data_IF_812668014053
#
_entry.id   IF_812668014053
#
_cell.length_a   1.000
_cell.length_b   1.000
_cell.length_c   1.000
_cell.angle_alpha   90.00
_cell.angle_beta   90.00
_cell.angle_gamma   90.00
#
_symmetry.space_group_name_H-M   'P 1'
#
loop_
_entity.id
_entity.type
_entity.pdbx_description
1 polymer ?
#
# COMPACT_ATOMS: atom_id res chain seq x y z
N UNK A 1 22.82 -27.70 -1.61
CA UNK A 1 24.38 -27.58 -2.98
C UNK A 1 25.13 -25.98 -2.40
N UNK A 2 26.22 -26.29 -2.76
CA UNK A 2 27.12 -24.80 -3.04
C UNK A 2 26.95 -24.01 -4.66
N UNK A 3 26.02 -22.96 -4.42
CA UNK A 3 26.38 -21.95 -5.43
C UNK A 3 27.19 -22.05 -6.99
N UNK A 4 28.36 -21.93 -6.11
CA UNK A 4 29.87 -22.36 -6.38
C UNK A 4 30.61 -23.54 -7.47
N UNK A 5 30.04 -24.36 -7.22
CA UNK A 5 30.17 -26.05 -7.53
C UNK A 5 29.60 -26.07 -8.70
N UNK A 6 28.15 -25.24 -8.77
CA UNK A 6 26.93 -25.38 -10.18
C UNK A 6 27.51 -24.35 -11.11
N UNK A 7 28.01 -23.00 -10.72
CA UNK A 7 28.69 -22.27 -11.21
C UNK A 7 29.92 -23.14 -12.30
N UNK A 8 30.90 -23.18 -11.48
CA UNK A 8 32.23 -23.78 -12.35
C UNK A 8 31.61 -25.28 -12.85
N UNK A 9 30.31 -26.23 -12.82
CA UNK A 9 30.16 -27.36 -13.76
C UNK A 9 29.48 -26.54 -15.00
N UNK A 10 28.28 -25.91 -14.57
CA UNK A 10 28.10 -25.02 -15.93
C UNK A 10 29.10 -24.69 -16.61
N UNK A 11 29.95 -23.33 -15.96
CA UNK A 11 31.45 -23.01 -16.99
C UNK A 11 32.02 -23.96 -17.68
N UNK A 12 32.38 -25.00 -17.05
CA UNK A 12 33.23 -26.05 -17.96
C UNK A 12 32.53 -26.57 -18.44
N UNK A 13 31.26 -26.62 -18.90
CA UNK A 13 30.66 -27.50 -19.79
C UNK A 13 29.97 -26.56 -20.68
N UNK A 14 29.84 -25.53 -20.86
CA UNK A 14 29.53 -24.50 -21.59
C UNK A 14 30.82 -24.12 -22.43
N UNK A 15 31.85 -24.11 -22.29
CA UNK A 15 33.75 -24.24 -22.93
C UNK A 15 33.39 -25.03 -23.60
N UNK A 16 33.32 -26.37 -23.36
CA UNK A 16 33.45 -27.75 -24.06
C UNK A 16 31.74 -27.27 -25.30
N UNK A 17 32.20 -27.64 -26.25
CA UNK A 17 31.42 -28.02 -27.45
C UNK A 17 31.17 -29.56 -27.47
N UNK A 18 30.41 -29.88 -27.57
CA UNK A 18 30.07 -31.14 -27.82
C UNK A 18 30.53 -31.78 -29.67
N UNK A 19 30.45 -33.17 -29.15
CA UNK A 19 30.85 -33.96 -30.08
C UNK A 19 30.38 -34.31 -31.21
N UNK A 20 29.60 -33.21 -31.89
CA UNK A 20 28.89 -33.01 -33.40
C UNK A 20 30.43 -32.52 -34.35
N UNK A 21 30.12 -33.22 -35.28
CA UNK A 21 31.37 -32.99 -35.97
C UNK A 21 31.58 -32.20 -36.98
N UNK A 22 32.51 -31.14 -35.91
CA UNK A 22 32.50 -29.53 -36.71
C UNK A 22 33.38 -28.40 -35.93
N UNK A 23 33.99 -27.55 -36.25
CA UNK A 23 34.88 -26.84 -35.03
C UNK A 23 33.99 -25.87 -34.87
N UNK A 24 33.79 -25.84 -33.02
CA UNK A 24 33.19 -24.60 -32.51
C UNK A 24 33.68 -23.71 -32.63
N UNK A 25 32.38 -22.83 -33.47
CA UNK A 25 32.42 -21.38 -33.97
C UNK A 25 32.82 -20.32 -32.71
N UNK A 26 31.38 -20.82 -31.55
CA UNK A 26 31.88 -19.95 -30.42
C UNK A 26 31.44 -20.46 -29.38
N UNK A 27 31.80 -19.91 -28.37
CA UNK A 27 31.39 -20.47 -27.21
C UNK A 27 31.50 -19.88 -25.56
N UNK A 28 30.40 -19.76 -24.72
CA UNK A 28 30.21 -18.79 -23.87
C UNK A 28 31.42 -18.07 -22.72
N UNK A 29 32.63 -18.57 -23.31
CA UNK A 29 33.90 -18.19 -23.17
C UNK A 29 34.33 -16.94 -24.12
N UNK A 30 33.55 -17.08 -24.84
CA UNK A 30 33.82 -15.43 -26.06
C UNK A 30 33.17 -14.21 -25.75
N UNK A 31 34.02 -13.57 -25.68
CA UNK A 31 33.28 -11.81 -24.80
C UNK A 31 31.91 -11.65 -26.16
N UNK A 32 31.89 -12.21 -27.30
CA UNK A 32 30.73 -11.73 -28.00
C UNK A 32 29.29 -12.33 -27.41
N UNK A 33 29.41 -13.15 -26.37
CA UNK A 33 28.50 -13.95 -26.01
C UNK A 33 27.89 -13.82 -24.87
N UNK A 34 26.75 -13.43 -23.98
CA UNK A 34 26.38 -13.61 -22.73
C UNK A 34 25.39 -14.96 -22.05
N UNK A 35 25.67 -15.72 -21.74
CA UNK A 35 25.27 -17.08 -21.16
C UNK A 35 24.62 -16.79 -19.86
N UNK A 36 23.08 -17.48 -19.93
CA UNK A 36 22.98 -16.98 -18.34
C UNK A 36 21.70 -18.43 -18.38
N UNK A 37 21.94 -19.30 -16.83
CA UNK A 37 20.87 -20.11 -16.64
C UNK A 37 19.32 -19.48 -15.75
N UNK A 38 18.23 -19.69 -16.33
CA UNK A 38 16.98 -18.61 -15.60
C UNK A 38 16.00 -20.14 -15.34
N UNK A 39 15.78 -19.68 -14.45
CA UNK A 39 14.61 -20.03 -13.87
C UNK A 39 13.41 -20.34 -14.86
N UNK A 40 12.08 -21.09 -14.61
CA UNK A 40 11.17 -20.88 -15.15
C UNK A 40 9.86 -19.73 -14.49
N UNK A 41 10.12 -18.67 -13.73
CA UNK A 41 9.82 -17.69 -13.60
C UNK A 41 10.79 -16.55 -14.22
N UNK A 42 11.93 -16.81 -14.48
CA UNK A 42 12.72 -15.62 -15.44
C UNK A 42 13.60 -14.97 -14.84
N UNK A 43 14.09 -15.90 -13.34
CA UNK A 43 15.09 -15.26 -12.50
C UNK A 43 16.54 -15.81 -12.91
N UNK A 44 17.45 -14.98 -12.96
CA UNK A 44 18.85 -15.05 -13.10
C UNK A 44 19.69 -16.02 -11.69
N UNK A 45 19.96 -17.46 -12.37
CA UNK A 45 20.39 -18.37 -11.48
C UNK A 45 22.26 -18.24 -11.59
N UNK A 46 22.54 -18.19 -12.50
CA UNK A 46 24.04 -17.84 -13.36
C UNK A 46 24.27 -16.78 -14.31
N UNK A 47 24.84 -16.27 -13.94
CA UNK A 47 25.58 -15.12 -15.32
C UNK A 47 27.11 -15.14 -14.79
N UNK A 48 28.16 -14.53 -15.97
CA UNK A 48 29.07 -14.22 -15.97
C UNK A 48 29.28 -13.28 -15.08
N UNK A 49 28.26 -11.93 -14.50
CA UNK A 49 28.22 -10.30 -14.06
C UNK A 49 27.68 -11.12 -12.78
N UNK A 50 28.23 -11.14 -11.72
CA UNK A 50 27.72 -11.58 -10.27
C UNK A 50 26.38 -10.37 -9.78
N UNK A 51 26.19 -9.43 -10.23
CA UNK A 51 25.47 -8.15 -10.13
C UNK A 51 24.07 -8.38 -10.65
N UNK A 52 24.08 -9.60 -11.63
CA UNK A 52 22.95 -10.17 -12.46
C UNK A 52 22.43 -11.07 -11.84
N UNK A 53 22.74 -11.54 -10.98
CA UNK A 53 22.24 -13.08 -10.13
C UNK A 53 20.98 -12.59 -9.42
N UNK A 54 20.34 -13.27 -9.28
CA UNK A 54 19.16 -12.83 -8.78
C UNK A 54 18.29 -11.73 -9.31
N UNK A 55 18.34 -10.78 -10.41
CA UNK A 55 17.54 -10.27 -11.23
C UNK A 55 16.76 -10.80 -11.44
N UNK A 56 15.69 -10.04 -11.95
CA UNK A 56 14.83 -10.59 -13.30
C UNK A 56 15.39 -10.17 -14.51
N UNK A 57 15.26 -11.18 -15.39
CA UNK A 57 15.98 -11.47 -17.05
C UNK A 57 15.57 -10.47 -17.18
N UNK A 58 14.10 -9.80 -17.53
CA UNK A 58 13.77 -8.45 -17.86
C UNK A 58 13.80 -7.32 -17.54
N UNK A 59 14.72 -7.06 -16.27
CA UNK A 59 15.18 -5.71 -15.95
C UNK A 59 16.72 -5.68 -16.45
N UNK A 60 17.36 -6.88 -17.06
CA UNK A 60 18.66 -6.82 -17.61
C UNK A 60 18.59 -6.53 -19.01
N UNK A 61 17.79 -7.51 -19.42
CA UNK A 61 17.34 -7.17 -20.89
C UNK A 61 15.97 -7.26 -21.32
N UNK A 62 15.25 -6.11 -21.10
CA UNK A 62 13.97 -5.93 -21.87
C UNK A 62 13.58 -6.64 -23.41
N UNK A 63 14.20 -6.46 -24.07
CA UNK A 63 14.39 -6.66 -25.62
C UNK A 63 14.44 -8.05 -25.57
N UNK A 64 14.89 -8.87 -24.74
CA UNK A 64 14.95 -10.26 -25.08
C UNK A 64 13.57 -10.69 -24.58
N UNK A 65 12.94 -10.40 -23.22
CA UNK A 65 11.96 -10.87 -22.67
C UNK A 65 10.64 -10.47 -23.15
N UNK A 66 10.50 -9.33 -24.01
CA UNK A 66 9.54 -8.66 -24.86
C UNK A 66 9.81 -9.90 -26.23
N UNK A 67 10.57 -10.16 -26.75
CA UNK A 67 10.66 -11.08 -27.65
C UNK A 67 10.24 -12.31 -27.32
N UNK A 68 10.88 -12.97 -26.34
CA UNK A 68 10.17 -14.52 -25.79
C UNK A 68 8.79 -14.08 -25.19
N UNK A 69 8.14 -13.43 -24.68
CA UNK A 69 6.78 -12.98 -24.71
C UNK A 69 6.02 -12.90 -26.34
N UNK A 70 6.75 -12.08 -27.06
CA UNK A 70 5.99 -12.53 -28.23
C UNK A 70 5.97 -13.68 -29.09
N UNK A 71 7.02 -14.51 -28.41
CA UNK A 71 7.19 -16.25 -28.99
C UNK A 71 6.58 -17.14 -28.04
N UNK A 72 5.66 -16.50 -27.29
CA UNK A 72 5.28 -17.20 -26.42
C UNK A 72 5.69 -18.21 -25.61
N UNK A 73 7.06 -18.22 -25.12
CA UNK A 73 7.95 -18.86 -24.38
C UNK A 73 7.40 -18.63 -23.58
N UNK A 74 7.08 -17.45 -22.66
CA UNK A 74 6.84 -17.06 -21.19
C UNK A 74 5.36 -16.30 -21.41
N UNK A 75 4.93 -16.63 -20.81
CA UNK A 75 3.52 -16.03 -20.26
C UNK A 75 3.41 -14.77 -19.34
N UNK A 76 2.66 -13.75 -19.53
CA UNK A 76 2.16 -12.80 -18.47
C UNK A 76 1.35 -13.11 -17.58
N UNK A 77 1.14 -13.15 -16.43
CA UNK A 77 0.09 -13.65 -15.60
C UNK A 77 0.13 -12.21 -14.38
N UNK A 78 -1.24 -11.82 -14.73
CA UNK A 78 -1.20 -10.50 -13.38
C UNK A 78 -1.44 -11.19 -12.23
N UNK A 79 -0.95 -11.29 -11.13
CA UNK A 79 -0.91 -11.87 -9.70
C UNK A 79 -1.58 -10.10 -8.64
N UNK A 80 -2.43 -10.56 -8.04
CA UNK A 80 -3.25 -9.68 -7.08
C UNK A 80 -3.29 -10.24 -5.87
N UNK A 81 -2.39 -9.23 -4.81
CA UNK A 81 -2.13 -9.09 -3.60
C UNK A 81 -3.44 -8.02 -2.27
N UNK A 82 -4.36 -8.61 -2.01
CA UNK A 82 -5.65 -7.85 -1.43
C UNK A 82 -5.19 -7.84 0.32
N UNK A 83 -3.78 -8.02 0.38
CA UNK A 83 -3.37 -8.14 1.93
C UNK A 83 -2.05 -7.26 1.89
N UNK A 84 -1.96 -6.40 1.02
CA UNK A 84 -0.93 -5.48 0.93
C UNK A 84 -0.86 -4.32 1.81
N UNK A 85 -0.05 -3.56 1.80
CA UNK A 85 0.16 -2.25 2.89
C UNK A 85 0.52 -0.86 1.60
N UNK A 86 -0.28 -0.21 1.60
CA UNK A 86 0.51 0.77 0.67
C UNK A 86 0.50 2.05 1.32
N UNK A 87 1.64 3.24 1.08
CA UNK A 87 1.34 4.19 1.38
C UNK A 87 0.34 5.35 1.25
N UNK A 88 -0.28 5.79 2.18
CA UNK A 88 -1.80 6.39 1.30
C UNK A 88 -1.25 7.73 0.57
N UNK A 89 -1.65 7.71 -0.33
CA UNK A 89 -1.78 9.47 -1.03
C UNK A 89 -1.83 10.37 -0.23
N UNK A 90 -0.80 11.16 -0.22
CA UNK A 90 -0.57 12.38 1.02
C UNK A 90 -1.45 13.27 0.64
N UNK A 91 -2.72 13.44 0.75
CA UNK A 91 -3.87 14.32 0.77
C UNK A 91 -2.97 15.23 1.83
N UNK A 92 -2.55 16.70 0.93
CA UNK A 92 -2.11 18.04 1.18
C UNK A 92 -3.41 18.43 1.61
N UNK A 93 -4.18 18.06 2.94
CA UNK A 93 -5.01 18.98 3.28
C UNK A 93 -3.74 20.36 3.94
N UNK A 94 -4.37 21.93 3.35
CA UNK A 94 -3.88 22.68 3.36
C UNK A 94 -3.97 22.56 5.66
N UNK A 95 -3.13 22.84 6.22
CA UNK A 95 -3.19 23.04 7.34
C UNK A 95 -3.32 24.65 7.81
N UNK A 96 -4.21 25.22 6.76
CA UNK A 96 -4.51 26.36 6.84
C UNK A 96 -5.94 26.30 7.60
N UNK A 97 -5.75 26.30 9.38
CA UNK A 97 -7.04 26.43 9.71
C UNK A 97 -8.33 27.96 9.14
N UNK A 98 -8.89 27.33 9.16
CA UNK A 98 -10.16 27.94 8.94
C UNK A 98 -10.08 29.29 9.40
N UNK A 99 -10.07 30.52 8.92
CA UNK A 99 -9.87 31.98 9.23
C UNK A 99 -10.69 31.57 10.39
N UNK A 100 -10.66 31.77 11.93
CA UNK A 100 -11.74 31.89 12.72
C UNK A 100 -12.37 33.78 12.39
N UNK A 101 -13.90 33.27 11.99
CA UNK A 101 -14.51 34.89 11.85
C UNK A 101 -14.24 35.56 12.77
N UNK A 102 -14.18 37.11 11.89
CA UNK A 102 -13.81 37.96 13.06
C UNK A 102 -14.91 37.60 14.38
N UNK A 103 -16.13 37.69 13.72
CA UNK A 103 -16.78 38.13 14.82
C UNK A 103 -17.18 36.56 16.29
N UNK A 104 -16.42 35.74 16.25
CA UNK A 104 -16.18 34.45 16.49
C UNK A 104 -14.78 34.76 17.72
N UNK A 105 -14.14 35.69 17.36
CA UNK A 105 -12.97 36.22 17.96
C UNK A 105 -13.52 37.18 19.03
N UNK A 106 -14.33 38.18 18.39
CA UNK A 106 -15.07 39.18 19.38
C UNK A 106 -15.98 38.68 19.98
N UNK A 107 -16.56 37.17 19.83
CA UNK A 107 -17.62 36.60 20.72
C UNK A 107 -17.03 36.47 21.97
N UNK A 108 -15.92 35.48 21.53
CA UNK A 108 -15.12 34.89 22.64
C UNK A 108 -14.48 36.01 23.58
N UNK A 109 -13.58 37.14 22.68
CA UNK A 109 -13.10 38.30 23.82
C UNK A 109 -14.56 39.28 24.70
N UNK A 110 -15.63 39.44 24.03
CA UNK A 110 -16.59 39.46 25.12
C UNK A 110 -17.47 38.68 26.02
N UNK A 111 -17.22 37.27 25.71
CA UNK A 111 -18.06 36.11 26.69
C UNK A 111 -16.50 36.03 27.77
N UNK A 112 -15.08 36.21 27.35
CA UNK A 112 -14.31 36.15 28.37
C UNK A 112 -14.63 37.63 29.09
N UNK A 113 -14.44 39.07 28.74
CA UNK A 113 -14.92 39.96 29.25
C UNK A 113 -16.14 40.28 30.54
N UNK A 114 -16.78 39.38 29.78
CA UNK A 114 -18.37 39.43 31.02
C UNK A 114 -18.00 38.39 32.41
N UNK A 115 -17.22 37.15 32.06
CA UNK A 115 -16.74 36.68 32.98
C UNK A 115 -15.52 37.02 33.68
N UNK A 116 -14.96 37.85 33.28
CA UNK A 116 -14.19 38.47 34.06
C UNK A 116 -14.40 39.38 35.18
N UNK A 117 -15.45 40.19 34.35
CA UNK A 117 -16.64 41.25 34.96
C UNK A 117 -17.55 40.51 36.18
N UNK A 118 -17.80 39.21 35.60
CA UNK A 118 -18.48 38.33 36.77
C UNK A 118 -17.65 38.12 38.36
N UNK A 119 -16.85 37.76 37.71
CA UNK A 119 -15.87 37.07 38.66
C UNK A 119 -14.90 38.01 39.42
N UNK A 120 -14.87 39.84 39.02
CA UNK A 120 -14.70 41.29 39.54
C UNK A 120 -16.19 41.20 40.76
N UNK A 121 -17.40 41.42 40.06
CA UNK A 121 -18.90 41.48 41.09
C UNK A 121 -18.59 40.28 41.96
N UNK A 122 -18.28 39.19 42.03
CA UNK A 122 -17.97 38.14 42.90
C UNK A 122 -16.79 38.52 43.84
N UNK A 123 -16.00 39.02 43.55
CA UNK A 123 -15.05 39.31 44.38
C UNK A 123 -15.33 40.58 44.82
N UNK A 124 -16.18 41.99 44.42
CA UNK A 124 -16.08 43.02 45.12
C UNK A 124 -16.98 42.61 46.06
N UNK A 125 -18.13 42.01 45.96
CA UNK A 125 -18.74 41.28 46.85
C UNK A 125 -18.40 40.33 48.17
N UNK A 126 -17.03 39.79 47.87
CA UNK A 126 -16.41 39.39 48.89
C UNK A 126 -15.27 40.48 49.39
N UNK A 127 -14.81 40.84 48.77
CA UNK A 127 -13.92 42.18 49.13
C UNK A 127 -15.26 43.53 50.24
N UNK A 128 -16.26 42.84 51.02
CA UNK A 128 -16.55 43.54 52.18
C UNK A 128 -15.93 42.67 53.34
N UNK A 129 -15.65 41.29 53.08
CA UNK A 129 -14.78 40.78 54.39
C UNK A 129 -13.94 40.21 53.95
N UNK A 130 -12.77 39.94 54.69
CA UNK A 130 -11.74 39.64 55.34
C UNK A 130 -10.60 39.47 53.79
N UNK A 131 -9.60 40.08 54.24
CA UNK A 131 -7.86 40.25 53.89
C UNK A 131 -7.61 39.05 54.89
N UNK A 132 -7.43 37.56 53.56
CA UNK A 132 -6.65 36.65 53.98
C UNK A 132 -6.17 35.96 53.21
N UNK A 133 -4.84 36.19 53.36
CA UNK A 133 -4.10 35.74 52.37
C UNK A 133 -3.60 34.55 52.21
N UNK A 134 -3.75 33.54 51.39
CA UNK A 134 -3.22 32.31 50.50
C UNK A 134 -3.30 32.00 49.49
N UNK A 135 -1.96 32.57 48.52
CA UNK A 135 -1.39 31.90 47.46
C UNK A 135 -1.72 30.21 47.31
N UNK A 136 -1.99 29.97 45.96
CA UNK A 136 -1.53 28.56 45.47
C UNK A 136 -1.16 28.93 44.11
N UNK A 137 0.45 28.55 43.96
CA UNK A 137 0.82 28.35 42.83
C UNK A 137 1.07 27.05 42.63
N UNK A 138 -0.02 27.06 41.10
CA UNK A 138 -0.87 25.66 40.79
C UNK A 138 0.56 25.69 39.30
N UNK A 139 1.54 24.48 39.60
CA UNK A 139 2.27 23.82 38.97
C UNK A 139 1.78 22.78 37.71
N UNK A 140 1.29 23.27 36.78
CA UNK A 140 1.02 22.67 35.41
C UNK A 140 2.20 21.10 34.99
N UNK A 141 2.07 20.61 36.15
CA UNK A 141 3.30 19.35 35.49
C UNK A 141 2.06 18.18 34.43
N UNK A 142 1.99 18.61 33.36
CA UNK A 142 1.53 17.30 31.92
C UNK A 142 1.88 18.20 31.00
N UNK A 143 3.22 18.28 30.09
CA UNK A 143 3.23 18.13 28.91
C UNK A 143 4.59 17.34 28.58
N UNK A 144 4.45 16.36 28.61
CA UNK A 144 5.74 15.54 27.83
C UNK A 144 5.13 14.77 26.70
N UNK A 145 4.96 16.04 25.91
CA UNK A 145 4.47 15.62 24.53
C UNK A 145 5.72 14.40 23.41
N UNK A 146 5.07 13.08 23.54
CA UNK A 146 6.04 12.40 23.03
C UNK A 146 5.77 12.55 21.89
N UNK A 147 7.01 12.86 21.30
CA UNK A 147 7.55 13.30 19.94
C UNK A 147 7.66 11.76 19.37
N UNK A 148 5.66 11.30 18.67
CA UNK A 148 5.74 10.06 18.33
C UNK A 148 6.75 10.47 16.33
N UNK A 149 7.19 9.15 16.50
CA UNK A 149 8.55 9.78 15.29
C UNK A 149 7.31 9.06 14.02
N UNK A 150 7.09 10.00 13.30
CA UNK A 150 5.93 9.74 12.36
C UNK A 150 6.53 8.63 11.43
N UNK A 151 6.32 7.65 11.67
CA UNK A 151 6.22 6.42 11.11
C UNK A 151 5.22 6.44 9.74
N UNK A 152 5.86 6.01 8.60
CA UNK A 152 5.23 6.19 7.28
C UNK A 152 3.64 5.45 7.59
N UNK A 153 2.59 6.04 7.60
CA UNK A 153 1.23 5.28 7.66
C UNK A 153 0.76 4.61 6.97
N UNK A 154 0.81 3.33 7.35
CA UNK A 154 0.65 2.64 6.14
C UNK A 154 -0.71 2.17 6.07
N UNK A 155 -1.50 1.84 4.98
CA UNK A 155 -2.67 1.22 5.00
C UNK A 155 -2.96 0.19 4.42
N UNK A 156 -3.93 -0.75 4.53
CA UNK A 156 -4.13 -2.02 3.43
C UNK A 156 -4.56 -1.34 2.23
N UNK A 157 -4.44 -2.10 1.37
CA UNK A 157 -4.32 -1.71 -0.05
C UNK A 157 -4.35 -3.31 -0.63
N UNK A 158 -4.87 -3.00 -2.26
CA UNK A 158 -4.72 -4.29 -3.38
C UNK A 158 -3.64 -3.67 -4.02
N UNK A 159 -2.60 -4.50 -4.67
CA UNK A 159 -1.62 -3.81 -5.35
C UNK A 159 -1.99 -5.09 -6.32
N UNK A 160 -1.65 -4.96 -7.51
CA UNK A 160 -1.11 -5.90 -8.48
C UNK A 160 -0.37 -6.14 -9.05
N UNK A 161 0.85 -7.24 -9.76
CA UNK A 161 2.07 -7.10 -10.08
C UNK A 161 1.81 -8.04 -11.34
N UNK A 162 2.70 -8.18 -12.15
CA UNK A 162 3.16 -9.11 -13.55
C UNK A 162 4.01 -10.24 -13.01
N UNK A 163 3.38 -11.42 -13.22
CA UNK A 163 4.42 -12.43 -13.13
C UNK A 163 4.77 -13.47 -14.38
N UNK A 164 5.75 -13.58 -14.57
CA UNK A 164 6.10 -13.94 -15.73
C UNK A 164 6.68 -15.70 -15.58
N UNK A 165 5.73 -16.91 -16.23
CA UNK A 165 6.04 -18.16 -16.32
C UNK A 165 6.27 -18.66 -17.53
N UNK A 166 7.13 -19.35 -17.89
CA UNK A 166 7.38 -20.39 -18.94
C UNK A 166 6.68 -21.07 -19.09
N UNK A 167 5.98 -21.64 -20.49
CA UNK A 167 5.39 -22.72 -21.11
C UNK A 167 6.24 -23.76 -21.38
N UNK A 168 6.11 -24.82 -20.83
CA UNK A 168 6.45 -26.32 -20.68
C UNK A 168 6.38 -26.63 -22.45
N UNK A 169 5.36 -26.68 -22.72
CA UNK A 169 5.62 -26.31 -24.17
C UNK A 169 6.53 -26.55 -25.24
N UNK A 170 7.52 -25.31 -24.75
CA UNK A 170 8.23 -24.66 -25.89
C UNK A 170 9.64 -24.85 -25.00
N UNK A 171 10.33 -26.20 -25.76
CA UNK A 171 11.54 -26.87 -25.16
C UNK A 171 12.81 -26.26 -25.56
N UNK A 172 12.85 -25.44 -26.80
CA UNK A 172 13.76 -24.51 -27.62
C UNK A 172 13.16 -23.29 -28.59
N UNK A 173 13.63 -22.66 -28.16
CA UNK A 173 13.37 -21.54 -29.15
C UNK A 173 14.75 -20.72 -29.54
N UNK A 174 14.73 -20.10 -30.99
CA UNK A 174 15.93 -19.11 -31.17
C UNK A 174 15.03 -18.23 -31.89
N UNK A 175 15.88 -17.07 -32.30
CA UNK A 175 15.57 -15.85 -32.64
C UNK A 175 16.33 -14.89 -32.64
N UNK A 176 15.69 -14.02 -33.41
CA UNK A 176 16.64 -12.33 -33.63
C UNK A 176 15.31 -11.69 -33.06
N UNK A 177 16.43 -10.65 -32.21
CA UNK A 177 15.69 -9.19 -32.37
C UNK A 177 15.97 -8.27 -33.02
N UNK A 178 15.17 -7.48 -33.52
CA UNK A 178 15.27 -6.25 -34.29
C UNK A 178 15.89 -4.78 -33.14
N UNK A 179 17.12 -4.45 -33.24
CA UNK A 179 17.28 -3.24 -32.19
C UNK A 179 17.32 -1.66 -33.27
N UNK A 180 17.27 -1.79 -34.49
CA UNK A 180 17.12 -0.57 -35.28
C UNK A 180 18.26 -0.74 -35.93
N UNK A 181 19.83 -0.67 -35.82
CA UNK A 181 20.81 -0.35 -35.79
C UNK A 181 21.62 -1.61 -35.68
N UNK A 182 21.19 -3.32 -35.24
CA UNK A 182 21.65 -4.32 -35.01
C UNK A 182 20.57 -5.16 -35.26
N UNK A 183 20.82 -6.50 -35.56
CA UNK A 183 20.07 -7.48 -35.01
C UNK A 183 20.71 -8.63 -33.77
N UNK A 184 20.22 -8.54 -32.80
CA UNK A 184 20.59 -9.53 -31.15
C UNK A 184 19.96 -10.92 -31.92
N UNK A 185 20.96 -11.91 -31.79
CA UNK A 185 20.06 -13.17 -31.66
C UNK A 185 20.01 -13.77 -30.22
N UNK A 186 19.86 -14.20 -30.23
CA UNK A 186 19.59 -15.68 -29.19
C UNK A 186 19.08 -17.19 -29.53
N UNK A 187 19.23 -17.81 -27.93
CA UNK A 187 18.67 -19.00 -28.31
C UNK A 187 18.49 -19.61 -26.91
N UNK A 188 17.71 -20.11 -27.00
CA UNK A 188 16.99 -20.52 -25.10
C UNK A 188 16.50 -22.29 -25.51
N UNK A 189 16.96 -23.17 -24.43
CA UNK A 189 16.88 -24.17 -24.47
C UNK A 189 16.50 -24.98 -23.23
N UNK A 190 15.60 -25.51 -22.89
CA UNK A 190 15.31 -26.23 -21.51
C UNK A 190 16.42 -27.17 -20.81
N UNK A 191 17.14 -27.00 -19.50
CA UNK A 191 17.96 -28.06 -19.48
C UNK A 191 16.80 -28.99 -19.13
N UNK A 192 17.07 -30.36 -19.32
CA UNK A 192 16.63 -31.71 -19.51
C UNK A 192 16.22 -32.09 -18.52
N UNK A 193 15.04 -32.36 -17.70
CA UNK A 193 14.78 -33.28 -16.36
C UNK A 193 14.63 -31.68 -15.63
N UNK A 194 14.52 -30.43 -15.90
CA UNK A 194 14.61 -29.90 -14.94
C UNK A 194 13.58 -28.39 -15.16
N UNK A 195 13.50 -27.42 -14.27
CA UNK A 195 12.88 -26.23 -14.65
C UNK A 195 13.51 -24.91 -15.26
N UNK A 196 14.66 -25.44 -15.07
CA UNK A 196 15.92 -24.59 -16.19
C UNK A 196 15.66 -24.26 -17.48
N UNK A 197 16.29 -23.10 -17.89
CA UNK A 197 16.44 -22.34 -18.89
C UNK A 197 17.98 -21.98 -18.82
N UNK A 198 18.34 -22.87 -20.27
CA UNK A 198 19.55 -22.53 -20.97
C UNK A 198 19.55 -21.27 -21.86
N UNK A 199 20.14 -20.10 -21.68
CA UNK A 199 19.64 -19.08 -22.81
C UNK A 199 21.19 -18.23 -22.58
N UNK A 200 21.25 -18.15 -24.34
CA UNK A 200 22.23 -17.46 -24.59
C UNK A 200 22.29 -16.40 -25.67
N UNK A 201 22.92 -15.47 -25.76
CA UNK A 201 22.62 -13.83 -26.57
C UNK A 201 23.44 -13.21 -26.77
N UNK A 202 23.49 -12.48 -28.09
CA UNK A 202 24.84 -11.69 -28.36
C UNK A 202 24.99 -10.38 -27.59
N UNK A 203 25.91 -10.45 -27.65
CA UNK A 203 26.79 -9.42 -26.30
C UNK A 203 27.01 -7.68 -27.23
N UNK A 204 27.09 -7.78 -28.68
CA UNK A 204 27.64 -7.20 -29.41
C UNK A 204 26.89 -5.94 -29.90
N UNK A 205 25.34 -6.35 -30.03
CA UNK A 205 24.55 -5.44 -30.04
C UNK A 205 23.82 -4.86 -28.84
N UNK A 206 23.82 -3.91 -28.77
CA UNK A 206 22.73 -2.89 -27.48
C UNK A 206 21.67 -2.47 -27.30
N UNK A 207 20.25 -3.00 -27.34
CA UNK A 207 19.17 -3.19 -27.38
C UNK A 207 18.71 -2.07 -26.75
N UNK A 208 19.16 -1.13 -26.18
CA UNK A 208 18.57 -0.65 -24.93
C UNK A 208 17.54 0.34 -25.19
N UNK A 209 17.19 0.39 -26.36
CA UNK A 209 15.90 1.03 -26.97
C UNK A 209 14.65 0.58 -26.52
N UNK A 210 14.55 -0.64 -26.17
CA UNK A 210 13.43 -1.60 -25.26
C UNK A 210 13.88 -0.98 -23.96
N UNK A 211 12.37 -0.83 -22.88
CA UNK A 211 12.32 -0.21 -21.71
C UNK A 211 12.62 -1.79 -20.98
N UNK A 212 13.25 -1.64 -19.82
CA UNK A 212 13.13 -2.66 -18.98
C UNK A 212 11.76 -3.29 -18.52
N UNK A 213 11.43 -4.18 -18.07
CA UNK A 213 10.53 -4.80 -18.15
C UNK A 213 10.66 -5.09 -16.45
N UNK A 214 9.80 -4.48 -15.57
CA UNK A 214 10.12 -4.28 -14.44
C UNK A 214 8.44 -5.12 -13.42
N UNK A 215 8.79 -5.80 -12.48
CA UNK A 215 8.09 -6.70 -11.26
C UNK A 215 7.59 -5.78 -10.06
N UNK A 216 7.36 -4.65 -10.72
CA UNK A 216 6.83 -3.26 -9.80
C UNK A 216 5.41 -3.72 -9.47
N UNK A 217 5.23 -3.80 -8.05
CA UNK A 217 3.64 -3.62 -7.54
C UNK A 217 2.92 -2.68 -7.53
N UNK A 218 2.20 -2.65 -8.25
CA UNK A 218 1.25 -1.28 -8.49
C UNK A 218 -0.01 -1.36 -7.66
N UNK A 219 -0.38 -0.63 -7.17
CA UNK A 219 -1.77 -0.16 -6.47
C UNK A 219 -3.01 -0.12 -7.03
N UNK A 220 -3.97 -0.97 -7.45
CA UNK A 220 -4.78 -1.00 -7.90
C UNK A 220 -6.11 0.21 -7.51
N UNK A 221 -6.11 1.11 -8.36
CA UNK A 221 -7.10 2.32 -7.74
C UNK A 221 -8.94 1.78 -8.28
N UNK A 222 -8.86 0.87 -7.38
CA UNK A 222 -10.79 1.14 -7.53
C UNK A 222 -11.10 2.44 -7.85
N UNK A 223 -11.61 2.98 -8.74
CA UNK A 223 -12.48 4.71 -9.10
C UNK A 223 -13.30 5.00 -7.95
N UNK A 224 -12.87 5.65 -6.96
CA UNK A 224 -13.76 6.52 -6.12
C UNK A 224 -13.57 7.57 -6.39
N UNK A 225 -14.96 8.10 -7.41
CA UNK A 225 -15.37 9.20 -7.55
C UNK A 225 -13.99 10.53 -7.29
N UNK A 226 -13.46 11.13 -8.71
CA UNK A 226 -13.42 12.62 -9.00
C UNK A 226 -12.10 12.98 -9.51
N UNK A 227 -11.66 11.69 -10.85
CA UNK A 227 -10.79 12.18 -11.88
C UNK A 227 -10.94 11.57 -13.00
N UNK A 228 -11.59 12.29 -14.09
CA UNK A 228 -11.41 12.07 -15.19
C UNK A 228 -10.96 11.65 -16.22
N UNK A 229 -9.96 10.80 -16.06
CA UNK A 229 -8.86 10.11 -16.74
C UNK A 229 -8.72 8.90 -16.15
N UNK A 230 -9.60 7.78 -16.30
CA UNK A 230 -8.99 6.44 -16.57
C UNK A 230 -10.21 5.84 -16.58
N UNK A 231 -10.70 4.92 -17.91
CA UNK A 231 -12.06 4.19 -17.78
C UNK A 231 -12.03 2.84 -17.60
N UNK A 232 -10.94 2.63 -16.38
CA UNK A 232 -11.31 0.83 -16.01
C UNK A 232 -11.37 1.34 -14.14
N UNK A 233 -12.58 0.84 -13.46
CA UNK A 233 -12.19 0.13 -12.56
C UNK A 233 -13.36 -0.08 -11.64
N UNK A 234 -14.37 0.56 -12.00
CA UNK A 234 -16.00 -0.10 -11.44
C UNK A 234 -16.83 -1.54 -12.00
N UNK A 235 -15.94 -1.50 -13.29
CA UNK A 235 -16.08 -2.56 -14.14
C UNK A 235 -15.44 -4.55 -13.59
N UNK A 236 -14.53 -4.18 -13.15
CA UNK A 236 -14.05 -5.19 -12.60
C UNK A 236 -15.03 -5.49 -11.10
N UNK A 237 -15.27 -5.04 -10.33
CA UNK A 237 -16.41 -5.54 -9.14
C UNK A 237 -17.42 -6.02 -9.62
N UNK A 238 -17.74 -5.41 -10.28
CA UNK A 238 -19.40 -5.75 -11.04
C UNK A 238 -19.19 -7.22 -11.91
N UNK A 239 -18.10 -7.30 -12.48
CA UNK A 239 -17.60 -8.07 -13.55
C UNK A 239 -17.85 -9.55 -12.47
N UNK A 240 -16.78 -9.56 -11.30
CA UNK A 240 -16.70 -10.61 -10.54
C UNK A 240 -18.32 -10.90 -9.89
N UNK A 241 -18.75 -10.01 -9.33
CA UNK A 241 -20.04 -9.99 -8.94
C UNK A 241 -20.84 -11.21 -9.86
N UNK A 242 -20.74 -10.92 -10.91
CA UNK A 242 -21.56 -11.72 -12.44
C UNK A 242 -20.99 -13.20 -12.28
N UNK A 243 -19.69 -13.38 -11.92
CA UNK A 243 -18.98 -14.72 -12.01
C UNK A 243 -18.71 -15.08 -10.31
N UNK A 244 -19.66 -15.16 -10.09
CA UNK A 244 -19.74 -15.64 -8.81
C UNK A 244 -19.39 -17.20 -8.10
N UNK A 245 -18.15 -17.23 -7.23
CA UNK A 245 -17.61 -18.29 -7.14
C UNK A 245 -18.58 -19.05 -6.22
N UNK A 246 -18.81 -20.32 -6.52
CA UNK A 246 -19.50 -21.13 -5.81
C UNK A 246 -19.68 -21.06 -4.25
N UNK A 247 -20.69 -20.80 -3.61
CA UNK A 247 -21.08 -20.47 -2.41
C UNK A 247 -22.14 -21.41 -1.69
N UNK A 248 -21.43 -22.51 -0.54
CA UNK A 248 -22.72 -22.79 -0.12
C UNK A 248 -23.16 -22.34 1.16
N UNK A 249 -24.58 -21.58 0.84
CA UNK A 249 -25.46 -21.10 2.40
C UNK A 249 -25.32 -22.38 3.16
N UNK A 250 -25.47 -21.97 4.36
CA UNK A 250 -25.72 -22.68 5.57
C UNK A 250 -27.45 -22.88 5.46
N UNK A 251 -27.15 -24.55 5.57
CA UNK A 251 -28.56 -25.28 5.70
C UNK A 251 -29.93 -25.14 6.27
N UNK A 252 -30.05 -24.33 7.62
CA UNK A 252 -30.91 -23.38 8.36
C UNK A 252 -30.87 -22.19 8.73
N UNK A 253 -31.81 -21.01 8.48
CA UNK A 253 -31.48 -20.26 8.92
C UNK A 253 -32.87 -19.66 10.48
N UNK A 254 -32.52 -19.55 11.46
CA UNK A 254 -33.53 -19.13 12.65
C UNK A 254 -33.37 -18.15 12.72
N UNK A 255 -34.27 -17.46 11.74
CA UNK A 255 -34.27 -15.71 11.96
C UNK A 255 -35.07 -15.29 12.98
N UNK A 256 -36.04 -15.99 13.56
CA UNK A 256 -37.18 -15.63 14.19
C UNK A 256 -37.39 -16.65 15.53
N UNK A 257 -37.38 -16.67 16.73
CA UNK A 257 -37.52 -17.15 18.01
C UNK A 257 -38.89 -16.30 18.38
N UNK A 258 -39.76 -17.55 18.99
CA UNK A 258 -41.16 -17.21 19.28
C UNK A 258 -41.15 -16.14 20.70
N UNK A 259 -40.40 -16.63 21.09
CA UNK A 259 -40.11 -15.66 22.68
C UNK A 259 -39.37 -14.59 22.60
N UNK A 260 -38.83 -13.90 21.49
CA UNK A 260 -38.48 -12.75 21.18
C UNK A 260 -39.30 -11.69 20.83
N UNK A 261 -39.08 -10.85 22.07
CA UNK A 261 -39.74 -9.65 22.53
C UNK A 261 -39.42 -8.53 21.43
N UNK A 262 -39.93 -8.00 19.88
CA UNK A 262 -39.64 -7.46 19.25
C UNK A 262 -40.57 -5.55 19.35
N UNK A 263 -40.82 -5.51 20.81
CA UNK A 263 -41.47 -4.17 20.83
C UNK A 263 -40.70 -3.45 22.25
N UNK A 264 -39.30 -3.69 22.29
CA UNK A 264 -38.84 -3.33 22.93
C UNK A 264 -37.59 -2.02 22.52
N UNK A 265 -38.16 -1.12 21.60
CA UNK A 265 -37.71 -0.22 20.94
C UNK A 265 -37.01 1.14 21.74
N UNK A 266 -36.07 1.40 21.84
CA UNK A 266 -35.34 2.48 22.40
C UNK A 266 -35.94 3.11 23.61
N UNK A 267 -35.89 2.59 24.52
CA UNK A 267 -35.91 2.92 26.09
C UNK A 267 -34.85 3.86 26.51
N UNK A 268 -35.15 5.08 25.99
CA UNK A 268 -33.87 6.07 26.64
C UNK A 268 -34.92 6.48 28.04
N UNK A 269 -34.10 6.77 29.43
CA UNK A 269 -34.49 7.46 30.23
C UNK A 269 -34.71 8.70 29.96
N UNK A 270 -36.17 9.46 29.87
CA UNK A 270 -36.68 10.49 29.82
C UNK A 270 -36.09 11.53 31.38
N UNK A 271 -35.24 12.30 30.99
CA UNK A 271 -34.96 13.07 32.29
C UNK A 271 -35.87 13.83 32.69
N UNK A 272 -36.85 14.04 33.77
CA UNK A 272 -38.02 14.32 33.56
C UNK A 272 -37.31 15.89 34.43
N UNK A 273 -37.57 17.20 34.16
CA UNK A 273 -37.14 18.32 34.72
C UNK A 273 -38.48 18.37 35.62
N UNK A 274 -37.32 18.49 36.97
CA UNK A 274 -38.51 18.46 38.15
C UNK A 274 -38.59 19.61 38.81
N UNK A 275 -40.09 20.35 38.47
CA UNK A 275 -40.09 21.54 39.23
C UNK A 275 -39.67 22.04 40.01
N UNK A 276 -39.53 21.18 41.10
CA UNK A 276 -38.82 21.42 42.65
C UNK A 276 -37.51 22.14 42.27
N UNK A 277 -36.77 21.36 41.39
CA UNK A 277 -35.56 21.61 41.92
C UNK A 277 -35.07 22.83 40.77
N UNK A 278 -35.82 23.11 39.63
CA UNK A 278 -35.89 24.65 39.07
C UNK A 278 -36.12 25.62 39.57
N UNK A 279 -37.00 25.41 41.11
CA UNK A 279 -37.45 26.61 41.93
C UNK A 279 -36.77 26.79 42.93
N UNK A 280 -35.80 25.93 43.75
CA UNK A 280 -34.65 25.73 44.72
C UNK A 280 -34.04 27.38 44.56
N UNK A 281 -32.94 27.48 43.36
CA UNK A 281 -32.73 28.86 42.99
C UNK A 281 -33.63 30.08 43.36
N UNK A 282 -34.40 30.05 43.12
CA UNK A 282 -35.38 31.37 42.74
C UNK A 282 -35.35 31.26 44.17
N UNK A 283 -35.94 30.33 45.28
CA UNK A 283 -36.33 30.65 46.46
C UNK A 283 -34.97 30.70 47.35
N UNK A 284 -34.09 30.35 46.93
CA UNK A 284 -32.73 30.91 47.82
C UNK A 284 -32.29 32.37 47.33
N UNK A 285 -32.61 32.55 46.43
CA UNK A 285 -32.47 34.23 46.06
C UNK A 285 -33.39 34.89 46.95
N UNK A 286 -35.28 34.41 46.88
CA UNK A 286 -35.80 35.43 48.18
C UNK A 286 -35.46 35.31 49.21
N UNK A 287 -35.48 34.07 49.53
CA UNK A 287 -34.68 33.75 50.92
C UNK A 287 -33.48 34.99 51.52
N UNK A 288 -32.59 35.25 50.59
CA UNK A 288 -31.49 36.07 50.50
C UNK A 288 -31.38 37.24 50.55
N UNK A 289 -32.92 37.86 50.01
CA UNK A 289 -33.19 39.08 49.75
C UNK A 289 -33.83 39.47 50.97
N UNK A 290 -34.79 38.58 51.76
CA UNK A 290 -35.44 39.08 53.00
C UNK A 290 -34.34 39.37 54.22
N UNK A 291 -33.10 38.56 53.78
CA UNK A 291 -32.37 38.08 54.90
C UNK A 291 -31.11 39.30 55.14
N UNK A 292 -31.20 39.95 53.56
CA UNK A 292 -30.33 41.21 53.58
C UNK A 292 -31.31 42.88 53.99
N UNK A 293 -32.34 42.55 54.50
CA UNK A 293 -33.14 43.90 54.90
C UNK A 293 -33.08 44.29 56.12
#
# INVERSE_FOLDING_TARGET
MRMEFLQRSFWAATQQCGAAEGPCPESCQDSDLDCFIVDNNGFILISERPQEVGRFLGEVDGALVTQLLSMGVFSQVTMYDYQAMCRPPTHHHSASQPLVSPISALLTATRWLVNELLLLLLEWRAWGSWRGDHGAEAKTVFHHSHKHKKQDLLQPCDTAYPVFVHQTAVREANGTVECRACQKSFVMQQVPSSNLLLLVTDRTCDCSIFPSVLREAEEVKYILWGSMTSAHNASVKCSRMRSQKLRRRPDTCHAFHPEENAQDCGGASDTSASLPLLLLPLWAWVLLSQLLR
#
